data_IF_758671633500
#
_entry.id   IF_758671633500
#
_cell.length_a   1.000
_cell.length_b   1.000
_cell.length_c   1.000
_cell.angle_alpha   90.00
_cell.angle_beta   90.00
_cell.angle_gamma   90.00
#
_symmetry.space_group_name_H-M   'P 1'
#
loop_
_entity.id
_entity.type
_entity.pdbx_description
1 polymer ?
#
# COMPACT_ATOMS: atom_id res chain seq x y z
N UNK A 1 46.51 28.93 6.41
CA UNK A 1 46.54 26.84 6.45
C UNK A 1 45.39 26.86 5.43
N UNK A 2 44.81 26.38 4.35
CA UNK A 2 43.68 25.29 3.72
C UNK A 2 43.64 24.32 4.38
N UNK A 3 42.12 24.14 4.30
CA UNK A 3 42.02 22.13 4.67
C UNK A 3 39.92 22.50 4.66
N UNK A 4 39.80 22.56 3.04
CA UNK A 4 38.70 22.15 2.14
C UNK A 4 38.00 20.69 3.08
N UNK A 5 37.36 20.45 3.87
CA UNK A 5 36.50 18.96 3.74
C UNK A 5 35.12 18.62 2.90
N UNK A 6 35.68 18.28 1.71
CA UNK A 6 34.59 17.04 0.81
C UNK A 6 33.73 16.68 1.66
N UNK A 7 32.54 16.42 1.11
CA UNK A 7 31.15 15.27 1.04
C UNK A 7 31.54 14.05 1.74
N UNK A 8 31.59 13.09 1.86
CA UNK A 8 30.87 12.08 1.98
C UNK A 8 29.42 11.60 2.05
N UNK A 9 28.22 12.11 1.19
CA UNK A 9 26.81 11.68 1.31
C UNK A 9 27.04 10.16 1.09
N UNK A 10 27.18 9.15 2.15
CA UNK A 10 26.89 7.73 2.07
C UNK A 10 25.08 8.01 1.74
N UNK A 11 25.31 7.03 0.67
CA UNK A 11 23.86 6.38 -0.06
C UNK A 11 23.64 4.87 0.89
N UNK A 12 22.45 5.64 2.04
CA UNK A 12 21.70 4.86 2.77
C UNK A 12 21.14 3.69 1.65
N UNK A 13 21.21 2.85 1.20
CA UNK A 13 20.45 1.54 0.45
C UNK A 13 19.37 1.78 1.28
N UNK A 14 18.05 1.86 0.43
CA UNK A 14 16.65 1.55 0.78
C UNK A 14 16.39 0.25 1.31
N UNK A 15 16.35 -0.03 2.48
CA UNK A 15 16.64 -0.74 3.00
C UNK A 15 14.81 -1.85 3.02
N UNK A 16 15.47 -2.56 2.62
CA UNK A 16 13.93 -4.22 2.76
C UNK A 16 13.64 -3.85 3.20
N UNK A 17 12.87 -3.35 4.50
CA UNK A 17 11.34 -3.47 5.43
C UNK A 17 10.72 -4.22 5.48
N UNK A 18 10.62 -5.73 4.48
CA UNK A 18 10.24 -6.75 4.82
C UNK A 18 10.54 -8.11 5.39
N UNK A 19 11.07 -8.18 6.37
CA UNK A 19 11.70 -9.19 7.18
C UNK A 19 10.65 -10.03 8.13
N UNK A 20 11.11 -11.32 7.29
CA UNK A 20 10.31 -12.30 8.19
C UNK A 20 8.98 -13.04 7.69
N UNK A 21 8.00 -13.43 6.55
CA UNK A 21 7.56 -14.79 6.60
C UNK A 21 7.90 -15.35 5.43
N UNK A 22 8.99 -16.67 5.89
CA UNK A 22 9.25 -17.74 4.55
C UNK A 22 8.21 -18.74 4.59
N UNK A 23 7.11 -18.38 3.53
CA UNK A 23 6.40 -19.68 3.25
C UNK A 23 6.34 -18.79 1.65
N UNK A 24 6.60 -19.69 0.90
CA UNK A 24 6.62 -19.66 -0.82
C UNK A 24 5.49 -18.54 -1.33
N UNK A 25 5.62 -17.50 -1.13
CA UNK A 25 5.12 -16.13 -1.51
C UNK A 25 5.42 -16.14 -3.11
N UNK A 26 5.13 -16.57 -4.13
CA UNK A 26 5.50 -15.87 -5.66
C UNK A 26 5.49 -15.30 -5.22
N UNK A 27 6.67 -14.95 -6.20
CA UNK A 27 7.29 -13.15 -6.24
C UNK A 27 6.45 -11.94 -6.63
N UNK A 28 5.49 -11.91 -5.47
CA UNK A 28 4.62 -10.58 -5.83
C UNK A 28 5.31 -9.48 -5.86
N UNK A 29 5.28 -8.39 -6.59
CA UNK A 29 5.92 -7.42 -6.72
C UNK A 29 4.84 -6.69 -6.30
N UNK A 30 5.69 -5.75 -5.26
CA UNK A 30 4.65 -4.93 -4.17
C UNK A 30 5.06 -3.57 -4.43
N UNK A 31 3.91 -2.94 -4.98
CA UNK A 31 4.47 -1.46 -5.49
C UNK A 31 3.74 -0.59 -4.32
N UNK A 32 4.14 0.66 -4.72
CA UNK A 32 3.75 1.85 -3.78
C UNK A 32 3.12 2.80 -4.88
N UNK A 33 2.31 3.60 -4.16
CA UNK A 33 1.72 4.55 -4.88
C UNK A 33 1.96 5.73 -3.96
N UNK A 34 3.14 6.16 -4.63
CA UNK A 34 3.97 7.22 -4.01
C UNK A 34 2.81 8.28 -4.63
N UNK A 35 2.97 9.30 -4.38
CA UNK A 35 2.28 10.93 -4.96
C UNK A 35 2.50 11.53 -6.26
N UNK A 36 3.77 10.82 -6.89
CA UNK A 36 4.22 10.79 -8.52
C UNK A 36 3.36 9.80 -9.40
N UNK A 37 2.93 8.72 -8.59
CA UNK A 37 2.17 7.55 -8.98
C UNK A 37 1.16 7.93 -9.54
N UNK A 38 1.28 8.01 -11.12
CA UNK A 38 -0.96 7.79 -11.54
C UNK A 38 -1.72 6.36 -11.47
N UNK A 39 -2.65 6.36 -11.81
CA UNK A 39 -3.16 5.56 -12.27
C UNK A 39 -3.12 5.02 -13.55
N UNK A 40 -2.54 5.79 -14.16
CA UNK A 40 -2.33 5.33 -16.07
C UNK A 40 -0.62 4.31 -15.97
N UNK A 41 -0.36 4.84 -15.01
CA UNK A 41 1.09 3.67 -14.95
C UNK A 41 1.20 2.57 -14.39
N UNK A 42 0.16 2.41 -13.75
CA UNK A 42 -0.19 1.11 -12.83
C UNK A 42 -1.21 0.69 -14.13
N UNK A 43 -1.98 0.90 -14.59
CA UNK A 43 -2.68 0.83 -16.21
C UNK A 43 -2.00 0.04 -17.21
N UNK A 44 -0.41 0.78 -16.98
CA UNK A 44 0.41 0.47 -18.24
C UNK A 44 1.33 -0.42 -17.87
N UNK A 45 1.97 -0.88 -16.60
CA UNK A 45 2.19 -1.80 -15.69
C UNK A 45 1.27 -3.30 -15.82
N UNK A 46 0.04 -2.76 -15.97
CA UNK A 46 -0.68 -4.33 -15.62
C UNK A 46 -1.06 -4.94 -17.06
N UNK A 47 -0.73 -4.09 -18.07
CA UNK A 47 -0.89 -4.14 -19.59
C UNK A 47 0.19 -5.14 -20.14
N UNK A 48 1.41 -4.57 -19.59
CA UNK A 48 2.75 -5.18 -19.63
C UNK A 48 2.52 -6.39 -19.11
N UNK A 49 2.17 -6.71 -18.06
CA UNK A 49 2.40 -7.78 -17.38
C UNK A 49 1.40 -9.08 -17.90
N UNK A 50 0.46 -8.23 -18.14
CA UNK A 50 -0.76 -8.83 -19.65
C UNK A 50 0.10 -9.86 -20.61
N UNK A 51 0.45 -8.86 -20.77
CA UNK A 51 0.86 -9.26 -22.52
C UNK A 51 2.12 -10.36 -22.36
N UNK A 52 2.85 -10.07 -20.74
CA UNK A 52 3.81 -11.34 -20.82
C UNK A 52 3.69 -12.07 -20.13
N UNK A 53 2.78 -12.23 -19.03
CA UNK A 53 2.56 -13.39 -18.57
C UNK A 53 1.16 -14.40 -18.83
N UNK A 54 0.52 -13.51 -19.40
CA UNK A 54 -1.07 -13.93 -19.85
C UNK A 54 -2.19 -14.05 -18.77
N UNK A 55 -2.81 -13.83 -19.02
CA UNK A 55 -4.72 -13.77 -17.93
C UNK A 55 -4.63 -14.90 -16.91
N UNK A 56 -4.18 -15.51 -17.15
CA UNK A 56 -4.75 -17.07 -16.24
C UNK A 56 -3.29 -16.63 -15.26
N UNK A 57 -2.01 -16.70 -15.31
CA UNK A 57 -1.12 -16.51 -14.17
C UNK A 57 -1.04 -14.86 -13.56
N UNK A 58 -1.49 -13.53 -14.34
CA UNK A 58 -2.43 -12.72 -13.68
C UNK A 58 -2.79 -13.20 -12.90
N UNK A 59 -4.18 -13.39 -13.30
CA UNK A 59 -5.25 -13.76 -11.74
C UNK A 59 -4.47 -14.59 -11.16
N UNK A 60 -3.81 -15.77 -10.95
CA UNK A 60 -2.87 -15.94 -10.07
C UNK A 60 -2.05 -14.97 -8.48
N UNK A 61 -1.56 -14.60 -9.66
CA UNK A 61 -0.48 -13.34 -8.40
C UNK A 61 -2.07 -12.19 -7.85
N UNK A 62 -2.76 -11.93 -8.67
CA UNK A 62 -3.67 -10.99 -8.02
C UNK A 62 -4.68 -11.72 -6.42
N UNK A 63 -4.45 -13.03 -6.88
CA UNK A 63 -5.13 -13.29 -5.75
C UNK A 63 -4.23 -13.70 -4.67
N UNK A 64 -3.40 -13.89 -4.84
CA UNK A 64 -1.83 -13.88 -4.01
C UNK A 64 -1.78 -12.24 -3.47
N UNK A 65 -1.72 -11.48 -4.10
CA UNK A 65 -1.88 -9.80 -4.12
C UNK A 65 -3.22 -9.60 -2.76
N UNK A 66 -4.53 -10.19 -3.12
CA UNK A 66 -5.66 -10.07 -2.46
C UNK A 66 -5.51 -10.34 -1.08
N UNK A 67 -4.50 -11.99 -0.82
CA UNK A 67 -4.27 -11.80 0.50
C UNK A 67 -3.53 -10.75 1.55
N UNK A 68 -2.54 -10.69 0.88
CA UNK A 68 -1.66 -9.90 1.00
C UNK A 68 -2.22 -8.55 1.39
N UNK A 69 -3.32 -8.14 0.74
CA UNK A 69 -3.85 -6.59 0.72
C UNK A 69 -5.04 -6.79 2.02
N UNK A 70 -5.36 -8.09 2.02
CA UNK A 70 -6.42 -8.06 3.29
C UNK A 70 -5.48 -7.87 4.71
N UNK A 71 -4.31 -8.78 5.03
CA UNK A 71 -3.11 -8.70 5.70
C UNK A 71 -2.91 -7.42 6.05
N UNK A 72 -2.29 -6.73 5.04
CA UNK A 72 -2.22 -5.05 5.18
C UNK A 72 -3.03 -4.34 5.94
N UNK A 73 -4.75 -4.54 5.19
CA UNK A 73 -5.41 -3.87 5.93
C UNK A 73 -5.99 -4.49 7.66
N UNK A 74 -5.81 -5.18 7.59
CA UNK A 74 -6.27 -6.02 9.21
C UNK A 74 -4.98 -5.03 10.02
N UNK A 75 -3.51 -5.37 9.42
CA UNK A 75 -2.19 -4.75 10.72
C UNK A 75 -2.54 -2.99 10.62
N UNK A 76 -3.35 -2.30 9.70
CA UNK A 76 -3.58 -0.88 9.50
C UNK A 76 -4.38 -0.31 10.83
N UNK A 77 -5.60 -1.38 10.43
CA UNK A 77 -6.36 -1.18 11.83
C UNK A 77 -6.05 -1.68 13.02
N UNK A 78 -5.45 -2.89 13.25
CA UNK A 78 -5.14 -3.10 14.14
C UNK A 78 -4.11 -1.86 14.83
N UNK A 79 -3.14 -1.24 13.90
CA UNK A 79 -2.24 0.07 14.12
C UNK A 79 -3.55 1.29 14.43
N UNK A 80 -3.87 1.08 13.57
CA UNK A 80 -4.92 2.41 14.34
C UNK A 80 -5.22 2.62 15.47
N UNK A 81 -6.61 1.05 15.85
CA UNK A 81 -6.98 0.76 17.37
C UNK A 81 -5.94 1.39 17.94
N UNK A 82 -5.08 0.51 17.99
CA UNK A 82 -3.86 1.01 18.84
C UNK A 82 -4.05 2.26 19.42
N UNK A 83 -3.67 3.03 17.84
CA UNK A 83 -3.43 4.70 18.40
C UNK A 83 -4.48 5.40 19.38
N UNK A 84 -5.54 4.99 18.70
CA UNK A 84 -6.53 5.17 19.08
C UNK A 84 -7.28 4.86 20.91
N UNK A 85 -7.07 4.20 20.97
CA UNK A 85 -7.09 3.30 22.69
C UNK A 85 -5.33 3.81 23.62
N UNK A 86 -4.58 4.34 23.20
CA UNK A 86 -3.47 4.53 24.11
C UNK A 86 -3.19 5.88 23.47
N UNK A 87 -3.35 6.77 22.80
CA UNK A 87 -3.15 8.22 22.35
C UNK A 87 -4.45 8.99 22.18
N UNK A 88 -5.37 8.42 21.17
CA UNK A 88 -6.69 9.91 20.81
C UNK A 88 -7.68 9.37 22.31
N UNK A 89 -7.90 8.39 22.90
CA UNK A 89 -8.91 8.85 23.85
C UNK A 89 -8.53 9.11 25.78
N UNK A 90 -7.32 9.12 25.45
CA UNK A 90 -6.69 9.39 26.85
C UNK A 90 -6.59 11.46 26.70
N UNK A 91 -6.21 11.30 25.55
CA UNK A 91 -6.13 13.09 25.12
C UNK A 91 -7.59 13.70 24.98
N UNK A 92 -8.82 12.55 24.63
CA UNK A 92 -10.43 13.10 24.65
C UNK A 92 -10.73 13.77 26.13
N UNK A 93 -10.22 12.33 27.05
CA UNK A 93 -10.67 12.21 28.53
C UNK A 93 -10.06 13.35 28.58
N UNK A 94 -8.53 13.46 28.46
CA UNK A 94 -8.04 14.68 29.53
C UNK A 94 -8.82 16.07 28.96
N UNK A 95 -9.07 16.42 28.13
CA UNK A 95 -9.86 17.81 27.16
C UNK A 95 -10.85 17.66 28.08
N UNK A 96 -11.79 16.95 27.94
CA UNK A 96 -13.31 16.70 28.47
C UNK A 96 -13.18 17.03 30.23
N UNK A 97 -11.73 16.41 30.84
CA UNK A 97 -11.49 16.91 32.25
C UNK A 97 -11.60 18.77 32.53
N UNK A 98 -10.98 19.16 31.31
CA UNK A 98 -10.22 20.63 31.04
C UNK A 98 -9.47 21.01 31.23
N UNK A 99 -8.61 19.81 31.11
CA UNK A 99 -7.01 19.38 31.43
C UNK A 99 -6.17 20.41 29.95
N UNK A 100 -5.73 21.16 29.94
CA UNK A 100 -4.28 21.39 28.66
C UNK A 100 -3.97 19.51 28.05
N UNK A 101 -3.48 19.17 27.20
CA UNK A 101 -3.51 18.72 25.93
C UNK A 101 -2.16 18.99 25.93
N UNK A 102 -1.98 20.19 25.77
CA UNK A 102 -0.45 20.53 25.20
C UNK A 102 1.02 20.51 26.06
N UNK A 103 1.97 20.44 25.44
CA UNK A 103 3.41 20.43 26.14
C UNK A 103 3.67 18.81 26.29
N UNK A 104 4.20 18.79 27.62
CA UNK A 104 4.78 17.54 27.78
C UNK A 104 3.95 16.54 28.14
N UNK A 105 2.21 16.54 28.10
CA UNK A 105 1.10 15.20 27.96
C UNK A 105 1.65 15.05 26.50
N UNK A 106 1.19 16.04 25.21
CA UNK A 106 1.35 15.64 23.55
C UNK A 106 2.78 15.16 23.45
N UNK A 107 3.97 15.43 23.97
CA UNK A 107 5.11 15.10 23.41
C UNK A 107 5.46 13.74 23.82
N UNK A 108 4.47 12.81 25.31
CA UNK A 108 4.79 11.34 25.94
C UNK A 108 3.78 11.06 24.72
N UNK A 109 2.47 11.24 23.99
CA UNK A 109 1.85 10.78 23.55
C UNK A 109 1.96 10.52 21.86
N UNK A 110 2.74 11.89 21.33
CA UNK A 110 3.27 11.23 20.28
C UNK A 110 4.79 10.16 20.35
N UNK A 111 5.45 10.54 21.54
CA UNK A 111 6.33 9.13 21.56
C UNK A 111 5.90 7.76 21.27
N UNK A 112 4.57 7.34 22.05
CA UNK A 112 3.90 6.21 22.09
C UNK A 112 3.60 5.77 21.11
N UNK A 113 3.22 6.70 19.99
CA UNK A 113 2.48 6.96 18.61
C UNK A 113 3.28 6.57 17.68
N UNK A 114 4.70 6.96 18.16
CA UNK A 114 6.00 6.19 17.27
C UNK A 114 6.28 5.77 17.18
N UNK A 115 6.14 4.73 18.63
CA UNK A 115 6.69 3.43 19.27
C UNK A 115 5.37 2.33 18.32
N UNK A 116 3.90 2.82 18.75
CA UNK A 116 3.13 1.81 17.80
C UNK A 116 3.73 1.66 16.59
N UNK A 117 3.53 3.10 15.39
CA UNK A 117 4.19 3.02 13.96
C UNK A 117 4.96 4.01 13.87
N UNK A 118 5.61 4.46 13.10
CA UNK A 118 6.27 5.41 12.53
C UNK A 118 5.15 6.16 11.69
N UNK A 119 4.99 7.24 11.34
CA UNK A 119 4.36 7.93 10.39
C UNK A 119 5.12 7.44 8.81
N UNK A 120 6.02 7.28 8.49
CA UNK A 120 7.02 6.86 7.31
C UNK A 120 6.14 5.38 7.28
N UNK A 121 6.30 4.55 8.18
CA UNK A 121 5.75 3.17 8.08
C UNK A 121 4.38 3.20 7.85
N UNK A 122 3.43 4.10 8.56
CA UNK A 122 2.09 3.86 8.10
C UNK A 122 1.78 4.75 6.61
N UNK A 123 2.31 5.55 6.16
CA UNK A 123 2.05 6.29 5.22
C UNK A 123 2.71 5.16 3.87
N UNK A 124 4.09 4.55 4.19
CA UNK A 124 4.26 3.50 2.80
C UNK A 124 3.24 2.29 2.75
N UNK A 125 2.63 1.96 4.43
CA UNK A 125 1.12 1.17 4.39
C UNK A 125 0.37 1.38 3.55
N UNK A 126 -0.24 2.59 3.69
CA UNK A 126 -1.19 3.41 2.81
C UNK A 126 -0.88 3.45 1.22
N UNK A 127 -0.01 3.77 1.19
CA UNK A 127 0.80 4.02 -0.02
C UNK A 127 0.30 2.29 -1.33
N UNK A 128 1.20 0.97 -0.44
CA UNK A 128 1.07 0.47 -0.95
C UNK A 128 -0.66 -0.17 -0.60
N UNK A 129 -1.31 -0.41 -0.04
CA UNK A 129 -2.87 -0.54 -0.10
C UNK A 129 -3.47 0.41 -1.21
N UNK A 130 -3.37 1.47 -1.25
CA UNK A 130 -3.77 2.27 -2.94
C UNK A 130 -3.40 1.51 -4.10
N UNK A 131 -2.15 1.47 -4.22
CA UNK A 131 -1.36 0.67 -4.99
C UNK A 131 -2.07 -0.37 -5.79
N UNK A 132 -2.57 -1.27 -4.35
CA UNK A 132 -2.76 -2.84 -4.61
C UNK A 132 -4.65 -3.08 -5.31
N UNK A 133 -5.11 -1.54 -4.04
CA UNK A 133 -6.53 -1.36 -5.11
C UNK A 133 -6.87 -1.35 -6.21
N UNK A 134 -6.03 0.03 -6.44
CA UNK A 134 -6.35 0.49 -7.94
C UNK A 134 -5.45 -0.55 -8.82
N UNK A 135 -4.62 -1.66 -8.41
CA UNK A 135 -4.04 -2.77 -9.72
C UNK A 135 -5.64 -3.56 -9.75
N UNK A 136 -6.67 -3.58 -8.45
CA UNK A 136 -7.24 -5.16 -8.42
C UNK A 136 -8.17 -4.61 -9.04
N UNK A 137 -9.09 -3.10 -9.16
CA UNK A 137 -10.02 -2.12 -9.49
C UNK A 137 -9.84 -2.45 -11.20
N UNK A 138 -8.39 -2.10 -11.83
CA UNK A 138 -8.12 -2.07 -13.37
C UNK A 138 -8.33 -3.55 -13.80
N UNK A 139 -7.91 -4.22 -12.91
CA UNK A 139 -7.86 -6.05 -13.69
C UNK A 139 -9.19 -6.10 -13.38
N UNK A 140 -10.25 -5.91 -12.73
CA UNK A 140 -11.58 -5.89 -12.35
C UNK A 140 -12.25 -5.34 -14.01
N UNK A 141 -11.78 -4.17 -14.14
CA UNK A 141 -12.17 -3.39 -15.45
C UNK A 141 -12.06 -4.14 -16.71
N UNK A 142 -10.64 -4.65 -16.91
CA UNK A 142 -10.15 -5.57 -17.91
C UNK A 142 -10.79 -6.99 -18.26
N UNK A 143 -11.04 -7.17 -16.91
CA UNK A 143 -12.09 -8.69 -17.01
C UNK A 143 -13.29 -8.28 -17.94
N UNK A 144 -13.98 -7.54 -17.16
CA UNK A 144 -15.07 -7.14 -17.97
C UNK A 144 -15.18 -6.79 -19.02
N UNK A 145 -14.17 -5.87 -19.75
CA UNK A 145 -14.28 -5.56 -20.93
C UNK A 145 -13.87 -6.70 -21.88
N UNK A 146 -13.47 -7.97 -21.19
CA UNK A 146 -12.90 -8.74 -22.63
C UNK A 146 -14.05 -9.32 -22.43
N UNK A 147 -15.02 -9.84 -20.97
CA UNK A 147 -16.53 -10.38 -21.14
C UNK A 147 -17.41 -9.55 -22.05
N UNK A 148 -17.61 -9.09 -22.33
CA UNK A 148 -18.32 -7.86 -23.47
C UNK A 148 -17.87 -7.71 -24.53
N UNK A 149 -16.35 -7.90 -24.78
CA UNK A 149 -16.19 -8.54 -26.12
C UNK A 149 -16.33 -10.06 -26.57
N UNK A 150 -16.22 -11.11 -26.01
CA UNK A 150 -16.39 -12.34 -25.61
C UNK A 150 -17.73 -12.63 -26.17
N UNK A 151 -19.11 -11.89 -25.77
CA UNK A 151 -20.61 -12.21 -26.10
C UNK A 151 -20.59 -11.29 -27.12
N UNK A 152 -19.99 -10.38 -27.69
CA UNK A 152 -20.42 -9.50 -29.29
C UNK A 152 -19.47 -10.17 -30.35
N UNK A 153 -18.57 -11.47 -29.85
CA UNK A 153 -18.07 -11.66 -31.41
C UNK A 153 -19.18 -12.91 -31.93
N UNK A 154 -20.18 -13.53 -30.76
CA UNK A 154 -20.83 -14.60 -31.30
C UNK A 154 -22.38 -14.58 -32.28
N UNK A 155 -22.60 -12.96 -31.55
CA UNK A 155 -23.65 -12.02 -32.91
C UNK A 155 -23.63 -11.75 -34.18
N UNK A 156 -22.70 -11.86 -34.68
CA UNK A 156 -22.16 -11.50 -35.80
C UNK A 156 -22.06 -12.69 -36.84
N UNK A 157 -22.30 -13.93 -36.58
CA UNK A 157 -21.93 -15.16 -37.49
C UNK A 157 -23.63 -16.14 -37.66
N UNK A 158 -24.36 -15.07 -37.55
CA UNK A 158 -25.47 -15.20 -38.13
C UNK A 158 -26.22 -14.19 -38.97
N UNK A 159 -26.04 -13.70 -40.05
CA UNK A 159 -27.56 -13.00 -41.10
C UNK A 159 -26.08 -13.89 -42.37
N UNK A 160 -26.81 -14.67 -42.95
CA UNK A 160 -26.79 -15.18 -44.23
C UNK A 160 -28.37 -15.14 -44.89
#
# INVERSE_FOLDING_TARGET
MYSRIFAQTGVCPVGRFFGSSSKNISTVFLGRMAPETTIDTIEHELHAELNKKGLIQLGKILEDEKKILQDLQAKQKDCLDRIKESCVTPAQKRLAQGYSINGLFWSLKQKEMNQIATKEVLQIREETIDWLKARQDLYALLKQGYKEASESSDKNCSLS
#
